data_IF_052408401515
#
_entry.id   IF_052408401515
#
_cell.length_a   1.000
_cell.length_b   1.000
_cell.length_c   1.000
_cell.angle_alpha   90.00
_cell.angle_beta   90.00
_cell.angle_gamma   90.00
#
_symmetry.space_group_name_H-M   'P 1'
#
loop_
_entity.id
_entity.type
_entity.pdbx_description
1 polymer ?
#
# COMPACT_ATOMS: atom_id res chain seq x y z
N UNK A 1 -6.33 -19.11 0.05
CA UNK A 1 -5.77 -18.22 -1.17
C UNK A 1 -6.05 -19.15 -2.32
N UNK A 2 -6.83 -18.41 -3.47
CA UNK A 2 -6.46 -18.83 -4.79
C UNK A 2 -5.23 -19.33 -5.22
N UNK A 3 -5.34 -19.61 -6.72
CA UNK A 3 -3.73 -19.38 -7.37
C UNK A 3 -3.20 -18.01 -7.95
N UNK A 4 -4.48 -17.73 -8.18
CA UNK A 4 -4.76 -16.19 -9.29
C UNK A 4 -4.17 -15.05 -8.31
N UNK A 5 -4.26 -15.26 -6.62
CA UNK A 5 -4.06 -14.45 -5.36
C UNK A 5 -2.83 -14.70 -5.80
N UNK A 6 -1.86 -16.08 -5.28
CA UNK A 6 -0.75 -16.18 -5.41
C UNK A 6 0.20 -15.54 -6.81
N UNK A 7 0.04 -15.40 -7.82
CA UNK A 7 0.29 -15.06 -9.14
C UNK A 7 0.25 -13.59 -9.40
N UNK A 8 -0.72 -12.97 -8.82
CA UNK A 8 -0.98 -11.41 -8.71
C UNK A 8 0.33 -10.47 -7.23
N UNK A 9 0.20 -11.73 -6.43
CA UNK A 9 1.20 -11.26 -5.26
C UNK A 9 2.62 -11.22 -5.71
N UNK A 10 2.58 -12.37 -6.66
CA UNK A 10 4.26 -12.82 -7.03
C UNK A 10 4.85 -11.19 -8.06
N UNK A 11 3.78 -11.08 -8.95
CA UNK A 11 3.94 -10.01 -9.94
C UNK A 11 3.74 -8.87 -9.56
N UNK A 12 2.97 -8.42 -8.75
CA UNK A 12 3.13 -7.26 -7.84
C UNK A 12 4.09 -6.90 -7.29
N UNK A 13 5.45 -8.17 -6.51
CA UNK A 13 6.61 -8.32 -5.82
C UNK A 13 7.39 -7.88 -6.74
N UNK A 14 7.31 -7.95 -7.93
CA UNK A 14 8.51 -8.21 -9.22
C UNK A 14 8.31 -6.68 -9.92
N UNK A 15 6.83 -6.09 -10.31
CA UNK A 15 6.47 -5.05 -10.47
C UNK A 15 7.09 -3.50 -9.48
N UNK A 16 6.73 -3.97 -8.34
CA UNK A 16 7.34 -3.01 -7.22
C UNK A 16 9.08 -2.87 -7.22
N UNK A 17 9.55 -3.90 -7.40
CA UNK A 17 10.96 -3.89 -7.26
C UNK A 17 11.44 -2.89 -8.94
N UNK A 18 10.92 -3.26 -9.52
CA UNK A 18 10.89 -2.35 -11.07
C UNK A 18 10.58 -0.90 -10.58
N UNK A 19 9.83 -0.20 -9.95
CA UNK A 19 9.28 1.20 -9.48
C UNK A 19 9.00 1.09 -8.04
N UNK A 20 10.26 1.06 -7.13
CA UNK A 20 10.75 1.12 -5.59
C UNK A 20 9.59 2.77 -5.56
N UNK A 21 9.59 3.71 -6.53
CA UNK A 21 9.25 5.18 -5.40
C UNK A 21 7.86 5.30 -5.82
N UNK A 22 6.80 3.85 -6.13
CA UNK A 22 5.59 3.43 -5.90
C UNK A 22 5.03 2.85 -4.80
N UNK A 23 4.75 3.58 -3.58
CA UNK A 23 3.97 2.94 -2.43
C UNK A 23 2.98 1.43 -3.00
N UNK A 24 2.00 1.63 -3.90
CA UNK A 24 1.60 0.27 -4.27
C UNK A 24 1.27 0.03 -6.20
N UNK A 25 1.36 -1.15 -5.98
CA UNK A 25 1.08 -1.18 -7.43
C UNK A 25 -0.47 -2.42 -8.00
N UNK A 26 -1.51 -1.70 -8.86
CA UNK A 26 -2.32 -1.96 -9.29
C UNK A 26 -2.04 -3.71 -10.22
N UNK A 27 -2.76 -4.35 -10.27
CA UNK A 27 -2.33 -5.51 -11.15
C UNK A 27 -3.40 -5.18 -12.35
N UNK A 28 -3.48 -6.35 -12.75
CA UNK A 28 -4.56 -6.56 -13.96
C UNK A 28 -5.82 -6.51 -13.71
N UNK A 29 -5.89 -6.95 -12.48
CA UNK A 29 -7.27 -7.23 -12.14
C UNK A 29 -8.05 -6.43 -10.91
N UNK A 30 -7.58 -4.92 -11.92
CA UNK A 30 -8.36 -3.95 -10.63
C UNK A 30 -7.93 -4.16 -9.20
N UNK A 31 -6.66 -4.68 -8.56
CA UNK A 31 -6.65 -4.84 -7.28
C UNK A 31 -4.94 -4.17 -7.33
N UNK A 32 -5.30 -3.37 -5.58
CA UNK A 32 -3.89 -2.76 -5.22
C UNK A 32 -3.14 -3.48 -4.33
N UNK A 33 -2.03 -3.80 -4.82
CA UNK A 33 -0.99 -4.64 -3.70
C UNK A 33 0.13 -3.44 -3.15
N UNK A 34 0.23 -3.73 -1.66
CA UNK A 34 1.47 -3.05 -1.31
C UNK A 34 2.67 -3.11 -1.68
N UNK A 35 3.04 -2.06 -1.96
CA UNK A 35 5.13 -2.04 -2.75
C UNK A 35 5.86 -2.57 -1.67
N UNK A 36 6.40 -4.08 -1.21
CA UNK A 36 7.53 -3.73 -0.22
C UNK A 36 8.72 -3.42 -0.25
N UNK A 37 9.27 -2.92 -1.83
CA UNK A 37 10.43 -2.06 -1.61
C UNK A 37 10.33 -0.61 -1.73
N UNK A 38 9.06 -0.19 -1.62
CA UNK A 38 8.48 1.36 -0.96
C UNK A 38 9.05 2.03 0.02
N UNK A 39 9.89 2.66 -0.17
CA UNK A 39 10.73 3.08 1.73
C UNK A 39 10.36 4.71 2.07
N UNK A 40 9.27 4.89 0.70
CA UNK A 40 8.42 6.59 1.52
C UNK A 40 7.60 6.89 2.25
N UNK A 41 7.15 7.96 2.83
CA UNK A 41 5.96 8.37 3.87
C UNK A 41 4.76 7.32 3.21
N UNK A 42 3.95 7.29 4.37
CA UNK A 42 2.68 6.48 4.01
C UNK A 42 2.00 7.15 2.97
N UNK A 43 1.40 6.47 1.95
CA UNK A 43 0.83 6.40 0.96
C UNK A 43 -0.69 5.94 0.82
N UNK A 44 -1.77 7.14 1.51
CA UNK A 44 -2.70 6.27 1.23
C UNK A 44 -3.41 5.44 0.34
N UNK A 45 -4.27 4.60 0.27
CA UNK A 45 -4.77 3.99 -0.96
C UNK A 45 -5.63 5.03 -2.01
N UNK A 46 -4.77 4.43 -3.19
CA UNK A 46 -5.28 5.25 -4.32
C UNK A 46 -6.93 5.57 -4.47
N UNK A 47 -8.02 4.78 -4.08
CA UNK A 47 -9.22 4.65 -3.88
C UNK A 47 -9.52 5.28 -2.78
N UNK A 48 -8.65 5.08 -1.41
CA UNK A 48 -9.29 6.24 0.00
C UNK A 48 -9.62 7.50 -0.68
N UNK A 49 -10.64 7.77 -1.25
CA UNK A 49 -11.14 8.90 -1.29
C UNK A 49 -11.72 9.26 0.18
N UNK A 50 -11.45 9.34 1.00
CA UNK A 50 -11.40 10.24 2.59
C UNK A 50 -10.61 10.62 3.20
N UNK A 51 -9.45 11.07 2.35
CA UNK A 51 -8.28 12.56 2.55
C UNK A 51 -9.35 13.40 2.89
N UNK A 52 -10.48 14.05 1.96
CA UNK A 52 -11.09 14.87 2.48
C UNK A 52 -12.03 14.61 3.91
N UNK A 53 -12.98 13.34 3.62
CA UNK A 53 -13.59 13.13 4.81
C UNK A 53 -12.76 12.96 6.53
N UNK A 54 -11.32 12.72 6.29
CA UNK A 54 -10.58 12.38 7.36
C UNK A 54 -10.00 13.66 7.61
N UNK A 55 -9.26 14.75 6.60
CA UNK A 55 -9.36 16.27 6.81
C UNK A 55 -10.44 17.04 7.30
N UNK A 56 -11.71 16.68 7.09
CA UNK A 56 -13.22 17.48 7.42
C UNK A 56 -13.43 16.93 9.14
N UNK A 57 -13.07 15.45 9.60
CA UNK A 57 -13.09 14.94 11.09
C UNK A 57 -12.10 15.58 11.68
N UNK A 58 -10.84 15.48 11.39
CA UNK A 58 -9.93 15.51 12.22
C UNK A 58 -8.87 16.86 11.96
N UNK A 59 -8.75 17.04 10.66
CA UNK A 59 -7.95 18.70 10.62
C UNK A 59 -7.14 18.30 9.15
N UNK A 60 -6.33 19.35 8.71
CA UNK A 60 -5.07 19.03 7.44
C UNK A 60 -4.08 18.63 8.47
N UNK A 61 -3.52 19.01 9.85
CA UNK A 61 -2.32 18.65 10.87
C UNK A 61 -2.31 17.49 11.00
N UNK A 62 -3.85 16.58 11.60
CA UNK A 62 -3.79 14.73 11.49
C UNK A 62 -3.41 14.32 10.47
N UNK A 63 -4.36 14.42 9.23
CA UNK A 63 -3.54 13.82 7.87
C UNK A 63 -2.60 13.76 7.61
N UNK A 64 -1.58 14.96 7.82
CA UNK A 64 -0.05 15.35 7.20
C UNK A 64 0.80 14.79 8.60
N UNK A 65 0.58 14.50 9.62
CA UNK A 65 0.98 13.69 10.52
C UNK A 65 0.32 12.33 10.24
N UNK A 66 -0.43 11.95 9.78
CA UNK A 66 -1.16 10.63 9.23
C UNK A 66 -0.13 9.64 8.43
N UNK A 67 0.41 10.54 7.39
CA UNK A 67 1.02 10.53 5.89
C UNK A 67 2.07 10.54 5.82
N UNK A 68 2.68 11.33 6.88
CA UNK A 68 4.18 11.68 7.23
C UNK A 68 5.22 10.17 7.65
N UNK A 69 4.22 9.38 8.32
CA UNK A 69 4.73 8.29 9.14
C UNK A 69 5.25 7.51 8.37
N UNK A 70 6.51 7.13 7.99
CA UNK A 70 6.99 6.10 7.24
C UNK A 70 6.32 4.56 7.43
N UNK A 71 6.02 4.30 5.98
CA UNK A 71 5.23 3.36 5.93
C UNK A 71 6.11 1.71 6.85
N UNK A 72 5.58 0.93 7.62
CA UNK A 72 5.96 -0.39 8.06
C UNK A 72 6.90 -1.11 7.18
N UNK A 73 7.95 -1.33 6.79
CA UNK A 73 8.27 -1.81 5.78
C UNK A 73 8.86 -3.20 6.52
N UNK A 74 8.11 -4.14 6.41
CA UNK A 74 8.26 -5.78 7.01
C UNK A 74 9.22 -5.75 5.89
N UNK A 75 10.11 -6.98 6.03
CA UNK A 75 10.93 -7.44 5.30
C UNK A 75 10.75 -7.93 4.67
N UNK A 76 11.22 -8.25 2.84
CA UNK A 76 10.72 -8.59 2.06
C UNK A 76 10.53 -10.07 1.76
N UNK A 77 10.67 -10.99 2.90
CA UNK A 77 10.90 -12.46 3.25
C UNK A 77 9.94 -12.34 4.18
N UNK A 78 9.51 -11.75 5.10
CA UNK A 78 8.78 -11.77 6.25
C UNK A 78 7.25 -11.29 5.93
N UNK A 79 6.79 -10.82 4.84
CA UNK A 79 5.50 -10.71 4.44
C UNK A 79 4.40 -11.01 5.07
N UNK A 80 3.66 -10.59 5.91
CA UNK A 80 2.60 -11.71 5.93
C UNK A 80 1.57 -10.86 5.18
N UNK A 81 1.50 -11.16 3.99
CA UNK A 81 0.37 -10.36 3.52
C UNK A 81 -1.32 -9.96 3.52
N UNK A 82 -1.63 -11.39 4.68
CA UNK A 82 -2.76 -11.19 5.10
C UNK A 82 -2.93 -9.83 5.81
N UNK A 83 -2.02 -9.63 6.55
CA UNK A 83 -1.89 -8.72 7.64
C UNK A 83 -1.75 -7.02 7.15
N UNK A 84 -1.33 -6.92 5.52
CA UNK A 84 -1.38 -5.74 5.02
C UNK A 84 -2.87 -5.33 4.28
N UNK A 85 -3.88 -6.33 3.82
CA UNK A 85 -5.39 -6.07 3.78
C UNK A 85 -5.99 -5.46 4.93
N UNK A 86 -6.71 -4.35 4.73
CA UNK A 86 -7.35 -3.94 5.80
C UNK A 86 -8.47 -4.29 5.04
N UNK A 87 -9.67 -4.98 6.44
CA UNK A 87 -10.86 -5.65 6.46
C UNK A 87 -11.88 -4.56 5.51
#
# INVERSE_FOLDING_TARGET
MSYEQLADREWAREAGRCNPDSARVLSDRDVWYPNPFYAGPRVPHPEDAAAPDFIEEYGIEAWRAHVSRPAPVPPADDIDWDALIPF
#
